data_IF_424302611382
#
_entry.id   IF_424302611382
#
_cell.length_a   1.000
_cell.length_b   1.000
_cell.length_c   1.000
_cell.angle_alpha   90.00
_cell.angle_beta   90.00
_cell.angle_gamma   90.00
#
_symmetry.space_group_name_H-M   'P 1'
#
loop_
_entity.id
_entity.type
_entity.pdbx_description
1 polymer ?
#
# COMPACT_ATOMS: atom_id res chain seq x y z
N UNK A 1 11.71 -2.55 16.37
CA UNK A 1 12.97 -1.74 16.85
C UNK A 1 12.28 -0.19 16.76
N UNK A 2 12.45 0.44 17.86
CA UNK A 2 12.47 1.92 18.18
C UNK A 2 12.65 2.91 17.70
N UNK A 3 12.67 3.96 16.70
CA UNK A 3 13.23 4.74 16.20
C UNK A 3 14.11 5.97 17.89
N UNK A 4 15.22 5.75 18.01
CA UNK A 4 16.16 6.69 18.79
C UNK A 4 16.44 8.17 18.80
N UNK A 5 15.53 8.93 20.00
CA UNK A 5 15.81 9.89 20.03
C UNK A 5 16.95 10.47 18.88
N UNK A 6 18.10 10.13 18.06
CA UNK A 6 19.19 10.32 17.52
C UNK A 6 19.50 9.63 16.30
N UNK A 7 19.81 10.88 15.32
CA UNK A 7 19.32 10.65 13.56
C UNK A 7 19.84 9.69 12.99
N UNK A 8 19.27 9.13 12.30
CA UNK A 8 20.07 7.87 11.14
C UNK A 8 20.98 9.02 9.91
N UNK A 9 21.52 7.76 9.78
CA UNK A 9 22.63 8.80 8.55
C UNK A 9 22.71 7.34 7.47
N UNK A 10 23.17 7.81 6.08
CA UNK A 10 23.72 6.99 5.34
C UNK A 10 25.50 7.15 5.53
N UNK A 11 26.19 5.49 5.07
CA UNK A 11 27.61 5.96 4.88
C UNK A 11 28.09 4.83 3.65
N UNK A 12 28.55 5.53 2.46
CA UNK A 12 28.97 4.89 1.34
C UNK A 12 29.42 3.13 1.52
N UNK A 13 28.73 1.80 0.64
CA UNK A 13 29.09 1.04 0.91
C UNK A 13 30.47 0.56 0.25
N UNK A 14 31.85 -0.35 0.93
CA UNK A 14 32.82 0.11 0.44
C UNK A 14 32.71 -1.45 -0.74
N UNK A 15 32.41 -2.30 -0.27
CA UNK A 15 31.66 -3.56 -1.22
C UNK A 15 31.31 -3.30 -2.65
N UNK A 16 30.23 -2.17 -3.04
CA UNK A 16 29.29 -1.76 -4.00
C UNK A 16 29.27 -0.42 -4.51
N UNK A 17 30.04 -0.17 -4.80
CA UNK A 17 29.83 1.27 -5.82
C UNK A 17 28.35 1.95 -6.36
N UNK A 18 28.15 3.26 -5.61
CA UNK A 18 27.32 3.48 -5.87
C UNK A 18 26.03 3.26 -4.61
N UNK A 19 26.25 1.77 -3.66
CA UNK A 19 25.49 1.55 -2.81
C UNK A 19 25.77 2.54 -1.21
N UNK A 20 24.45 2.72 -0.50
CA UNK A 20 25.05 2.93 0.89
C UNK A 20 24.42 1.92 1.46
N UNK A 21 25.13 2.44 3.15
CA UNK A 21 24.42 1.32 4.22
C UNK A 21 23.99 2.68 5.48
N UNK A 22 23.06 2.31 5.83
CA UNK A 22 22.37 3.02 6.90
C UNK A 22 22.85 2.93 8.11
N UNK A 23 23.27 3.58 8.98
CA UNK A 23 24.25 3.66 10.58
C UNK A 23 22.67 4.55 11.12
N UNK A 24 22.96 4.03 12.86
CA UNK A 24 22.54 4.92 14.03
C UNK A 24 23.84 5.73 14.21
N UNK A 25 23.32 6.71 15.13
CA UNK A 25 24.22 7.88 15.92
C UNK A 25 25.09 7.54 16.66
N UNK A 26 25.41 5.98 17.00
CA UNK A 26 26.55 5.32 17.42
C UNK A 26 27.27 4.59 16.76
N UNK A 27 27.26 4.76 14.65
CA UNK A 27 27.75 4.27 13.51
C UNK A 27 27.73 3.21 13.57
N UNK A 28 26.37 2.67 14.24
CA UNK A 28 26.40 0.54 13.83
C UNK A 28 24.58 0.79 12.63
N UNK A 29 25.48 0.05 11.85
CA UNK A 29 24.80 -0.33 10.99
C UNK A 29 23.37 -0.79 11.40
N UNK A 30 22.18 -0.11 10.84
CA UNK A 30 20.35 -0.69 11.54
C UNK A 30 20.39 -1.90 11.37
N UNK A 31 19.64 -2.33 12.16
CA UNK A 31 19.04 -3.78 12.23
C UNK A 31 17.80 -3.97 11.35
N UNK A 32 17.58 -5.01 10.48
CA UNK A 32 16.17 -5.43 10.38
C UNK A 32 14.98 -5.63 11.14
N UNK A 33 13.86 -5.91 11.06
CA UNK A 33 12.56 -6.64 12.04
C UNK A 33 12.79 -7.89 12.57
N UNK A 34 13.65 -8.88 11.98
CA UNK A 34 14.52 -10.14 12.57
C UNK A 34 15.73 -9.76 13.02
N UNK A 35 16.44 -8.68 13.54
CA UNK A 35 17.50 -8.21 14.05
C UNK A 35 18.78 -8.45 13.45
N UNK A 36 18.71 -8.96 12.51
CA UNK A 36 19.98 -9.38 11.29
C UNK A 36 20.34 -8.16 10.49
N UNK A 37 21.53 -8.27 9.79
CA UNK A 37 22.21 -7.26 9.65
C UNK A 37 21.26 -6.44 8.09
N UNK A 38 21.34 -5.31 7.86
CA UNK A 38 20.31 -4.61 7.31
C UNK A 38 21.31 -4.08 5.74
N UNK A 39 20.98 -4.80 4.67
CA UNK A 39 21.77 -5.24 3.28
C UNK A 39 22.08 -3.62 2.42
N UNK A 40 23.09 -3.25 2.10
CA UNK A 40 23.40 -2.24 0.97
C UNK A 40 22.31 -2.14 0.33
N UNK A 41 22.09 -0.60 -0.14
CA UNK A 41 21.25 -0.49 -1.23
C UNK A 41 21.62 0.46 -1.89
N UNK A 42 21.14 0.91 -2.87
CA UNK A 42 21.58 2.62 -4.08
C UNK A 42 21.54 3.30 -3.07
N UNK A 43 22.26 4.22 -3.40
CA UNK A 43 22.70 5.39 -2.14
C UNK A 43 21.02 6.49 -2.62
N UNK A 44 20.18 6.45 -3.95
CA UNK A 44 19.44 7.06 -3.61
C UNK A 44 18.31 6.69 -3.04
N UNK A 45 18.03 5.19 -2.92
CA UNK A 45 17.07 4.15 -2.21
C UNK A 45 17.64 4.75 -0.85
N UNK A 46 18.70 4.65 -0.19
CA UNK A 46 19.35 4.85 1.37
C UNK A 46 19.09 6.30 1.51
N UNK A 47 19.17 7.22 0.66
CA UNK A 47 18.72 8.84 1.32
C UNK A 47 16.93 9.06 1.56
N UNK A 48 16.73 8.08 0.91
CA UNK A 48 14.90 7.72 0.97
C UNK A 48 14.54 6.98 1.79
N UNK A 49 15.23 6.28 2.15
CA UNK A 49 15.14 5.12 3.83
C UNK A 49 15.90 6.74 4.77
N UNK A 50 16.79 6.85 5.31
CA UNK A 50 17.38 7.69 5.71
C UNK A 50 16.68 9.13 6.37
N UNK A 51 15.81 9.36 5.05
CA UNK A 51 14.56 10.68 5.33
C UNK A 51 13.29 10.51 6.16
N UNK A 52 13.16 9.49 5.69
CA UNK A 52 11.74 8.49 6.23
C UNK A 52 12.08 8.41 7.66
N UNK A 53 12.69 7.58 8.51
CA UNK A 53 13.40 7.57 9.64
C UNK A 53 13.80 9.19 10.45
N UNK A 54 14.27 9.47 10.29
CA UNK A 54 14.50 10.53 10.53
C UNK A 54 13.12 11.88 11.26
N UNK A 55 11.96 11.50 9.75
CA UNK A 55 11.16 12.07 9.98
C UNK A 55 9.77 11.12 10.60
N UNK A 56 10.41 10.39 11.02
CA UNK A 56 9.18 9.56 12.46
C UNK A 56 9.61 10.13 13.65
N UNK A 57 8.40 10.23 14.61
CA UNK A 57 8.31 11.11 15.90
C UNK A 57 9.23 10.07 16.89
N UNK A 58 10.36 10.66 17.74
CA UNK A 58 11.24 9.96 18.21
C UNK A 58 10.22 8.99 19.11
N UNK A 59 10.91 7.85 19.33
CA UNK A 59 10.55 6.39 20.22
C UNK A 59 9.41 5.49 19.53
N UNK A 60 9.13 5.73 18.31
CA UNK A 60 8.04 5.36 17.47
C UNK A 60 8.83 3.70 17.04
N UNK A 61 8.23 2.91 16.53
CA UNK A 61 8.69 1.58 15.70
C UNK A 61 8.81 1.85 14.67
N UNK A 62 10.37 1.42 14.32
CA UNK A 62 10.60 1.58 12.99
C UNK A 62 9.75 0.86 11.49
N UNK A 63 8.79 0.02 12.41
CA UNK A 63 7.81 -0.70 11.18
C UNK A 63 6.53 0.39 10.62
N UNK A 64 6.85 1.68 11.35
CA UNK A 64 5.81 2.75 10.22
C UNK A 64 6.23 3.27 9.41
N UNK A 65 7.51 3.27 9.27
CA UNK A 65 8.21 3.01 8.26
C UNK A 65 8.03 2.38 6.72
N UNK A 66 7.16 2.41 6.00
CA UNK A 66 6.76 1.75 4.40
C UNK A 66 8.21 1.32 3.92
N UNK A 67 8.95 2.61 3.65
CA UNK A 67 10.46 1.50 3.30
C UNK A 67 11.63 0.84 3.70
N UNK A 68 11.07 1.23 5.21
CA UNK A 68 12.40 0.35 6.00
C UNK A 68 11.65 -1.07 6.16
N UNK A 69 10.13 -0.97 5.85
CA UNK A 69 9.47 -2.60 6.17
C UNK A 69 10.00 -3.40 4.56
N UNK A 70 10.12 -2.70 3.06
CA UNK A 70 10.60 -3.11 2.28
C UNK A 70 11.96 -3.89 2.19
N UNK A 71 12.52 -2.74 2.73
CA UNK A 71 14.11 -2.75 2.23
C UNK A 71 14.20 -3.95 3.38
N UNK A 72 13.73 -3.66 4.71
CA UNK A 72 14.50 -5.17 5.92
C UNK A 72 13.58 -6.32 4.90
N UNK A 73 12.50 -6.51 4.16
CA UNK A 73 12.00 -7.58 3.93
C UNK A 73 13.37 -8.41 2.93
N UNK A 74 13.45 -7.08 2.11
CA UNK A 74 14.62 -8.06 1.11
C UNK A 74 15.96 -7.81 1.21
N UNK A 75 16.07 -7.38 2.72
CA UNK A 75 17.53 -7.57 3.17
C UNK A 75 17.70 -9.17 3.56
N UNK A 76 16.15 -9.43 4.50
CA UNK A 76 16.45 -11.02 4.92
C UNK A 76 16.10 -12.55 4.14
N UNK A 77 15.24 -11.83 3.38
CA UNK A 77 15.14 -13.13 2.35
C UNK A 77 16.15 -13.15 0.88
N UNK A 78 16.74 -14.07 0.82
CA UNK A 78 17.50 -14.54 -0.41
C UNK A 78 16.39 -14.72 -1.65
N UNK A 79 16.08 -13.63 -2.26
CA UNK A 79 15.42 -13.49 -2.97
C UNK A 79 14.01 -14.14 -2.79
N UNK A 80 13.29 -12.83 -2.07
CA UNK A 80 12.18 -13.54 -1.69
C UNK A 80 11.17 -13.35 -2.96
N UNK A 81 10.22 -14.60 -2.82
CA UNK A 81 9.16 -14.44 -4.09
C UNK A 81 7.44 -14.30 -3.43
N UNK A 82 6.78 -13.47 -3.46
CA UNK A 82 5.68 -12.61 -3.18
C UNK A 82 4.85 -12.62 -4.33
N UNK A 83 3.29 -13.12 -4.05
CA UNK A 83 2.25 -13.73 -5.24
C UNK A 83 1.39 -12.96 -5.37
N UNK A 84 0.60 -12.30 -6.23
CA UNK A 84 -0.82 -11.67 -5.97
C UNK A 84 -1.83 -12.81 -6.25
N UNK A 85 -2.52 -12.62 -5.57
CA UNK A 85 -3.90 -13.69 -5.65
C UNK A 85 -4.66 -13.08 -6.03
N UNK A 86 -4.82 -12.52 -7.42
CA UNK A 86 -5.64 -11.21 -8.27
C UNK A 86 -7.12 -12.27 -8.19
N UNK A 87 -7.49 -13.33 -8.47
CA UNK A 87 -8.79 -14.37 -8.73
C UNK A 87 -9.63 -14.46 -7.51
N UNK A 88 -8.69 -14.47 -6.68
CA UNK A 88 -9.48 -14.37 -4.88
C UNK A 88 -9.89 -13.37 -4.25
N UNK A 89 -8.66 -12.32 -4.67
CA UNK A 89 -8.40 -11.31 -3.65
C UNK A 89 -9.78 -10.23 -3.82
N UNK A 90 -9.43 -9.89 -5.55
CA UNK A 90 -10.92 -8.76 -5.80
C UNK A 90 -11.96 -9.08 -5.77
N UNK A 91 -12.39 -10.08 -5.02
CA UNK A 91 -14.01 -10.52 -4.80
C UNK A 91 -14.27 -9.85 -3.78
N UNK A 92 -13.08 -9.55 -3.02
CA UNK A 92 -13.89 -9.17 -1.52
C UNK A 92 -13.16 -7.42 -2.18
N UNK A 93 -12.89 -7.06 -2.98
CA UNK A 93 -12.27 -5.63 -3.13
C UNK A 93 -13.83 -4.62 -3.04
N UNK A 94 -13.63 -3.44 -1.95
CA UNK A 94 -14.80 -3.14 -1.67
C UNK A 94 -14.56 -2.13 -3.23
N UNK A 95 -14.10 -2.16 -3.55
CA UNK A 95 -14.38 -0.73 -4.95
C UNK A 95 -15.11 -1.68 -6.28
N UNK A 96 -15.93 -2.83 -6.00
CA UNK A 96 -17.09 -3.72 -6.59
C UNK A 96 -18.02 -3.76 -5.50
N UNK A 97 -18.40 -3.41 -4.14
CA UNK A 97 -18.85 -3.96 -3.40
C UNK A 97 -19.32 -3.03 -2.73
N UNK A 98 -19.95 -1.40 -2.89
CA UNK A 98 -20.49 -0.43 -2.51
C UNK A 98 -21.40 -0.32 -1.34
N UNK A 99 -21.11 0.32 -0.88
CA UNK A 99 -22.75 0.36 0.35
C UNK A 99 -24.06 0.81 -0.61
N UNK A 100 -25.32 -0.30 -0.15
CA UNK A 100 -26.53 0.00 -0.14
C UNK A 100 -27.22 1.39 -0.18
N UNK A 101 -26.80 2.42 1.01
CA UNK A 101 -27.09 3.34 1.55
C UNK A 101 -26.42 4.37 0.50
N UNK A 102 -27.36 5.18 0.07
CA UNK A 102 -27.33 5.69 -1.57
C UNK A 102 -26.44 7.12 -1.39
N UNK A 103 -26.33 7.83 0.06
CA UNK A 103 -26.02 8.95 0.66
C UNK A 103 -24.32 8.05 0.90
N UNK A 104 -23.87 6.92 1.52
CA UNK A 104 -22.92 6.51 1.15
C UNK A 104 -22.48 6.00 -0.02
N UNK A 105 -22.97 5.73 -1.34
CA UNK A 105 -22.74 4.96 -2.52
C UNK A 105 -22.23 5.90 -3.48
N UNK A 106 -22.36 7.16 -3.10
CA UNK A 106 -22.61 8.67 -4.31
C UNK A 106 -20.96 8.98 -3.57
N UNK A 107 -20.69 8.72 -2.25
CA UNK A 107 -19.23 9.59 -1.91
C UNK A 107 -18.45 8.50 -1.99
N UNK A 108 -18.44 6.96 -2.24
CA UNK A 108 -17.87 5.89 -2.73
C UNK A 108 -17.50 5.85 -4.08
N UNK A 109 -18.65 5.53 -4.87
CA UNK A 109 -18.34 6.23 -6.38
C UNK A 109 -17.49 7.38 -6.45
N UNK A 110 -17.96 8.20 -5.95
CA UNK A 110 -16.63 9.82 -6.40
C UNK A 110 -15.25 8.96 -5.81
N UNK A 111 -14.62 8.33 -4.74
CA UNK A 111 -13.96 7.45 -4.49
C UNK A 111 -12.91 6.79 -5.20
N UNK A 112 -13.87 5.78 -5.86
CA UNK A 112 -13.56 5.00 -7.16
C UNK A 112 -13.30 5.66 -8.45
N UNK A 113 -13.95 6.81 -8.62
CA UNK A 113 -13.99 7.58 -9.78
C UNK A 113 -12.79 7.05 -10.82
N UNK A 114 -11.44 6.75 -10.69
CA UNK A 114 -10.48 6.85 -11.30
C UNK A 114 -10.59 5.18 -11.92
N UNK A 115 -10.70 4.18 -10.99
CA UNK A 115 -11.05 2.95 -10.98
C UNK A 115 -12.22 2.67 -12.52
N UNK A 116 -13.49 3.98 -12.05
CA UNK A 116 -14.18 3.51 -13.30
C UNK A 116 -13.94 3.73 -14.77
N UNK A 117 -13.28 4.64 -14.40
CA UNK A 117 -12.89 5.58 -15.67
C UNK A 117 -11.64 4.37 -16.16
N UNK A 118 -10.86 3.72 -15.86
CA UNK A 118 -9.77 2.97 -16.25
C UNK A 118 -11.10 1.66 -16.88
N UNK A 119 -11.40 0.93 -16.06
CA UNK A 119 -12.42 0.24 -16.34
C UNK A 119 -13.32 0.35 -17.60
N UNK A 120 -14.52 1.59 -17.64
CA UNK A 120 -15.25 2.13 -18.51
C UNK A 120 -16.15 0.69 -18.21
N UNK A 121 -16.39 0.25 -18.93
CA UNK A 121 -18.20 -0.66 -19.40
C UNK A 121 -18.07 -1.80 -18.67
N UNK A 122 -16.83 -1.99 -18.17
CA UNK A 122 -16.08 -3.51 -17.90
C UNK A 122 -16.16 -3.36 -16.18
N UNK A 123 -16.81 -2.03 -15.48
CA UNK A 123 -16.77 -2.22 -13.92
C UNK A 123 -18.04 -2.04 -13.64
N UNK A 124 -18.21 -2.40 -12.28
CA UNK A 124 -19.53 -3.05 -11.77
C UNK A 124 -19.62 -2.63 -10.40
N UNK A 125 -20.95 -2.35 -10.42
CA UNK A 125 -21.06 -2.39 -8.80
C UNK A 125 -21.95 -4.32 -8.54
N UNK A 126 -21.65 -4.82 -7.22
CA UNK A 126 -22.13 -6.22 -6.96
C UNK A 126 -22.39 -5.70 -5.54
N UNK A 127 -23.41 -6.68 -5.26
CA UNK A 127 -23.72 -7.17 -3.68
C UNK A 127 -22.65 -7.31 -2.66
N UNK A 128 -22.80 -7.00 -1.31
CA UNK A 128 -22.09 -6.93 -0.59
C UNK A 128 -21.29 -8.79 -0.47
N UNK A 129 -20.16 -8.82 0.33
CA UNK A 129 -19.84 -10.20 0.23
C UNK A 129 -18.97 -10.43 1.26
N UNK A 130 -20.26 -11.18 1.96
CA UNK A 130 -19.62 -12.20 3.28
C UNK A 130 -19.47 -13.17 3.39
N UNK A 131 -19.01 -14.18 2.46
CA UNK A 131 -18.53 -15.25 2.20
C UNK A 131 -16.90 -15.33 2.80
N UNK A 132 -16.22 -16.42 3.60
CA UNK A 132 -15.18 -16.34 3.67
C UNK A 132 -14.16 -17.20 2.65
N UNK A 133 -14.87 -17.50 1.98
CA UNK A 133 -13.83 -18.68 0.58
C UNK A 133 -14.99 -17.97 -0.79
N UNK A 134 -14.08 -18.62 -2.32
CA UNK A 134 -14.78 -18.59 -3.21
C UNK A 134 -16.19 -19.89 -3.22
N UNK A 135 -15.70 -21.00 -2.63
CA UNK A 135 -16.54 -22.01 -2.34
C UNK A 135 -17.95 -21.52 -1.85
N UNK A 136 -17.97 -21.04 -0.81
CA UNK A 136 -18.82 -20.29 -0.29
C UNK A 136 -19.80 -19.05 -1.06
N UNK A 137 -19.08 -18.50 -1.51
CA UNK A 137 -20.08 -17.40 -2.58
C UNK A 137 -20.98 -18.69 -3.61
N UNK A 138 -19.93 -19.60 -3.97
CA UNK A 138 -20.46 -19.93 -5.49
C UNK A 138 -22.21 -20.86 -4.69
N UNK A 139 -22.06 -21.35 -3.35
CA UNK A 139 -22.87 -21.97 -2.47
C UNK A 139 -24.25 -21.41 -2.39
N UNK A 140 -24.24 -19.64 -2.26
CA UNK A 140 -24.86 -18.66 -1.84
C UNK A 140 -25.21 -18.37 -2.51
N UNK A 141 -24.68 -18.67 -4.41
CA UNK A 141 -24.89 -17.81 -5.37
C UNK A 141 -24.74 -16.75 -5.52
N UNK A 142 -23.50 -15.95 -5.19
CA UNK A 142 -23.00 -14.67 -5.29
C UNK A 142 -22.71 -13.84 -6.75
N UNK A 143 -22.78 -12.80 -7.16
CA UNK A 143 -22.10 -12.57 -8.35
C UNK A 143 -20.91 -12.78 -8.49
N UNK A 144 -19.83 -12.80 -8.73
CA UNK A 144 -18.64 -12.43 -8.91
C UNK A 144 -18.26 -11.50 -9.66
N UNK A 145 -17.05 -11.09 -9.26
CA UNK A 145 -16.28 -9.73 -10.45
C UNK A 145 -15.90 -10.59 -11.60
N UNK A 146 -16.26 -9.75 -12.79
CA UNK A 146 -16.24 -10.42 -14.16
C UNK A 146 -14.41 -10.73 -14.35
N UNK A 147 -15.03 -11.88 -15.49
CA UNK A 147 -13.47 -12.04 -15.77
C UNK A 147 -12.25 -11.28 -16.46
N UNK A 148 -13.12 -9.84 -17.13
CA UNK A 148 -12.96 -8.56 -17.84
C UNK A 148 -11.98 -8.29 -17.05
N UNK A 149 -12.71 -7.34 -16.06
CA UNK A 149 -12.26 -7.02 -15.00
C UNK A 149 -10.64 -7.53 -14.46
N UNK A 150 -10.72 -9.02 -14.12
CA UNK A 150 -9.70 -9.48 -14.08
C UNK A 150 -8.63 -9.35 -14.99
N UNK A 151 -8.86 -9.87 -16.03
CA UNK A 151 -7.86 -9.62 -17.22
C UNK A 151 -7.28 -8.24 -17.13
N UNK A 152 -8.03 -7.21 -17.15
CA UNK A 152 -7.65 -5.79 -17.22
C UNK A 152 -6.59 -5.18 -15.74
N UNK A 153 -6.93 -6.24 -14.61
CA UNK A 153 -5.96 -6.10 -13.61
C UNK A 153 -5.11 -6.56 -13.82
N UNK A 154 -4.93 -8.07 -13.48
CA UNK A 154 -3.82 -8.54 -14.18
C UNK A 154 -2.91 -8.28 -15.26
N UNK A 155 -3.38 -7.34 -16.38
CA UNK A 155 -2.66 -6.66 -17.61
C UNK A 155 -1.47 -5.56 -16.89
N UNK A 156 -2.01 -4.73 -15.54
CA UNK A 156 -1.64 -3.93 -15.31
C UNK A 156 -0.55 -4.81 -13.90
N UNK A 157 -0.54 -5.82 -13.50
CA UNK A 157 0.14 -6.39 -12.79
C UNK A 157 1.36 -7.20 -13.05
N UNK A 158 0.78 -7.40 -14.67
CA UNK A 158 2.19 -8.46 -15.54
C UNK A 158 3.72 -8.17 -15.08
N UNK A 159 4.02 -7.01 -15.11
CA UNK A 159 5.28 -6.64 -15.37
C UNK A 159 5.56 -6.43 -13.62
N UNK A 160 5.23 -6.50 -12.60
CA UNK A 160 5.29 -5.87 -10.91
C UNK A 160 6.58 -7.12 -10.66
N UNK A 161 7.65 -6.18 -10.10
CA UNK A 161 8.75 -6.91 -9.75
C UNK A 161 8.63 -7.51 -8.35
N UNK A 162 8.87 -7.90 -7.49
CA UNK A 162 8.68 -8.70 -6.45
C UNK A 162 8.18 -7.25 -5.29
N UNK A 163 9.21 -6.37 -5.30
CA UNK A 163 9.30 -5.26 -4.89
C UNK A 163 7.71 -4.26 -4.75
N UNK A 164 7.24 -4.19 -6.10
CA UNK A 164 5.77 -3.89 -5.95
C UNK A 164 4.67 -4.89 -5.74
N UNK A 165 4.82 -6.38 -5.70
CA UNK A 165 4.81 -7.24 -5.37
C UNK A 165 3.85 -7.26 -3.97
N UNK A 166 5.38 -7.06 -3.09
CA UNK A 166 4.88 -7.10 -1.78
C UNK A 166 4.51 -5.97 -1.11
N UNK A 167 4.46 -4.20 -1.92
CA UNK A 167 3.91 -3.21 -1.98
C UNK A 167 2.44 -3.48 -1.88
N UNK A 168 1.62 -4.26 -2.88
CA UNK A 168 0.62 -4.63 -2.88
C UNK A 168 0.34 -5.19 -1.27
N UNK A 169 1.02 -6.40 -1.35
CA UNK A 169 0.33 -6.98 0.35
C UNK A 169 0.61 -6.03 0.92
N UNK A 170 1.86 -5.39 1.61
CA UNK A 170 1.94 -4.56 3.04
C UNK A 170 0.65 -3.73 2.94
N UNK A 171 0.49 -2.71 1.54
CA UNK A 171 -0.76 -1.91 1.25
C UNK A 171 -2.48 -2.75 1.59
N UNK A 172 -2.49 -3.91 1.02
CA UNK A 172 -3.48 -4.70 1.61
C UNK A 172 -3.75 -4.74 3.20
N UNK A 173 -2.70 -5.03 3.69
CA UNK A 173 -2.41 -5.63 5.39
C UNK A 173 -3.10 -4.55 5.84
N UNK A 174 -2.25 -2.81 5.34
CA UNK A 174 -2.38 -1.87 6.13
C UNK A 174 -3.69 -1.12 6.10
N UNK A 175 -5.02 -1.83 5.03
CA UNK A 175 -6.05 -0.89 4.51
C UNK A 175 -6.73 -2.08 5.07
N UNK A 176 -6.96 -3.41 5.56
CA UNK A 176 -7.64 -4.43 5.97
C UNK A 176 -7.99 -5.03 4.47
N UNK A 177 -7.71 -5.26 3.81
CA UNK A 177 -7.61 -6.51 2.88
C UNK A 177 -8.46 -6.20 1.94
N UNK A 178 -9.27 -5.01 1.97
CA UNK A 178 -10.49 -5.15 0.52
C UNK A 178 -10.09 -3.89 -0.21
N UNK A 179 -8.87 -3.68 -0.75
CA UNK A 179 -8.46 -2.26 -1.57
C UNK A 179 -7.73 -2.10 -2.63
N UNK A 180 -7.67 -3.65 -3.13
CA UNK A 180 -6.37 -4.00 -4.48
C UNK A 180 -6.85 -3.79 -5.36
N UNK A 181 -7.95 -2.81 -6.02
CA UNK A 181 -7.65 -2.62 -7.22
C UNK A 181 -6.85 -1.28 -7.32
N UNK A 182 -7.42 -0.19 -5.91
CA UNK A 182 -6.68 1.25 -5.96
C UNK A 182 -5.29 1.20 -5.66
N UNK A 183 -5.01 0.28 -4.65
CA UNK A 183 -3.71 -0.02 -4.90
C UNK A 183 -2.81 -0.70 -6.46
N UNK A 184 -3.24 -1.17 -6.80
CA UNK A 184 -3.09 -1.45 -8.10
C UNK A 184 -2.52 -0.54 -8.94
N UNK A 185 -3.37 0.84 -9.27
CA UNK A 185 -3.71 1.91 -10.06
C UNK A 185 -2.27 2.41 -9.09
N UNK A 186 -2.44 2.96 -8.23
CA UNK A 186 -1.31 3.56 -7.04
C UNK A 186 -0.01 2.94 -7.63
N UNK A 187 0.61 1.99 -7.32
CA UNK A 187 1.77 1.38 -7.73
C UNK A 187 2.13 1.26 -9.46
N UNK A 188 0.86 1.52 -9.88
CA UNK A 188 1.17 1.95 -11.44
C UNK A 188 1.18 3.27 -12.05
N UNK A 189 1.31 4.16 -11.16
CA UNK A 189 1.14 5.57 -11.47
C UNK A 189 -0.49 6.51 -12.13
N UNK A 190 -1.34 5.69 -12.26
CA UNK A 190 -2.40 5.70 -12.24
C UNK A 190 -3.39 6.50 -11.44
N UNK A 191 -2.88 6.46 -10.20
CA UNK A 191 -3.14 7.68 -9.13
C UNK A 191 -2.72 8.01 -8.62
N UNK A 192 -2.58 8.76 -7.59
CA UNK A 192 -1.88 9.47 -6.19
C UNK A 192 -1.78 9.30 -5.28
N UNK A 193 -1.30 9.60 -4.17
CA UNK A 193 -1.39 8.72 -2.91
C UNK A 193 -2.89 9.52 -2.13
N UNK A 194 -3.04 10.64 -2.16
CA UNK A 194 -3.94 11.32 -1.46
C UNK A 194 -5.01 10.69 -2.56
N UNK A 195 -5.32 10.20 -3.79
CA UNK A 195 -6.39 9.42 -3.72
C UNK A 195 -6.84 8.26 -3.30
N UNK A 196 -5.33 7.43 -3.04
CA UNK A 196 -5.40 6.00 -3.19
C UNK A 196 -6.04 6.20 -1.16
N UNK A 197 -5.51 7.21 -0.23
CA UNK A 197 -5.88 6.94 0.95
C UNK A 197 -7.31 7.58 1.12
N UNK A 198 -7.52 8.64 0.56
CA UNK A 198 -9.06 8.88 0.25
C UNK A 198 -10.27 7.97 0.05
N UNK A 199 -9.79 7.05 -1.01
CA UNK A 199 -10.81 5.95 -1.54
C UNK A 199 -10.50 4.93 -0.42
N UNK A 200 -9.11 4.28 0.14
CA UNK A 200 -9.28 3.59 1.46
C UNK A 200 -10.29 4.07 2.80
N UNK A 201 -10.29 5.46 3.29
CA UNK A 201 -11.13 6.10 4.17
C UNK A 201 -12.04 5.86 3.83
N UNK A 202 -13.02 5.90 3.04
CA UNK A 202 -14.26 6.43 2.28
C UNK A 202 -14.72 5.11 2.15
N UNK A 203 -14.28 4.07 1.41
CA UNK A 203 -14.32 2.66 1.35
C UNK A 203 -15.18 1.84 2.29
N UNK A 204 -13.97 2.30 3.29
CA UNK A 204 -13.88 1.69 4.82
C UNK A 204 -14.95 2.33 5.93
N UNK A 205 -15.98 3.23 5.36
CA UNK A 205 -16.49 3.80 5.90
C UNK A 205 -18.07 3.19 6.34
N UNK A 206 -18.30 2.20 7.33
CA UNK A 206 -19.19 2.00 8.00
C UNK A 206 -19.93 2.81 8.63
N UNK A 207 -20.59 3.95 7.80
CA UNK A 207 -21.27 4.74 8.92
C UNK A 207 -21.76 4.84 9.76
N UNK A 208 -21.11 5.66 10.90
CA UNK A 208 -22.05 6.40 11.73
C UNK A 208 -22.87 8.04 11.44
N UNK A 209 -21.85 8.19 10.50
CA UNK A 209 -22.01 9.80 10.65
C UNK A 209 -22.40 10.22 8.98
N UNK A 210 -23.20 9.80 8.24
CA UNK A 210 -23.63 10.63 6.76
C UNK A 210 -23.56 12.10 6.47
N UNK A 211 -23.62 13.03 7.23
CA UNK A 211 -23.85 13.83 7.20
C UNK A 211 -23.22 14.94 7.23
N UNK A 212 -21.82 14.60 6.67
CA UNK A 212 -20.79 15.30 6.24
C UNK A 212 -19.56 14.60 5.73
N UNK A 213 -19.63 14.72 3.83
CA UNK A 213 -18.54 14.27 3.63
C UNK A 213 -17.11 14.54 3.71
N UNK A 214 -17.13 15.43 4.40
CA UNK A 214 -15.53 16.33 4.08
C UNK A 214 -15.01 15.69 5.59
N UNK A 215 -13.83 15.69 5.45
CA UNK A 215 -13.17 14.98 6.44
C UNK A 215 -13.01 16.45 7.53
N UNK A 216 -12.54 16.11 8.80
CA UNK A 216 -12.06 17.22 9.84
C UNK A 216 -11.16 17.30 9.55
N UNK A 217 -10.61 18.30 10.62
CA UNK A 217 -9.56 19.08 10.33
C UNK A 217 -8.24 17.86 10.35
N UNK A 218 -8.17 16.77 11.45
CA UNK A 218 -7.37 15.69 11.99
C UNK A 218 -7.08 15.14 10.79
N UNK A 219 -8.81 14.81 10.15
CA UNK A 219 -8.34 13.40 9.18
C UNK A 219 -7.90 13.86 8.10
N UNK A 220 -7.44 15.09 7.70
CA UNK A 220 -7.22 15.91 6.38
C UNK A 220 -5.57 15.91 6.96
N UNK A 221 -5.06 16.24 7.91
CA UNK A 221 -3.48 16.21 8.52
C UNK A 221 -3.64 14.28 8.61
N UNK A 222 -4.02 13.69 8.78
CA UNK A 222 -3.31 12.36 8.36
C UNK A 222 -3.42 11.93 7.40
N UNK A 223 -4.40 12.49 6.25
CA UNK A 223 -4.48 11.87 4.70
C UNK A 223 -2.99 12.55 4.11
N UNK A 224 -2.98 13.55 4.50
CA UNK A 224 -1.63 15.07 4.22
C UNK A 224 -0.56 13.91 4.62
N UNK A 225 -0.62 13.63 6.01
CA UNK A 225 0.97 13.15 6.07
C UNK A 225 1.48 11.58 5.63
N UNK A 226 0.26 11.01 6.05
CA UNK A 226 0.52 9.52 4.92
C UNK A 226 0.43 9.36 3.52
N UNK A 227 0.25 10.57 3.07
CA UNK A 227 0.28 10.79 1.37
C UNK A 227 1.48 10.84 1.14
N UNK A 228 2.53 11.63 2.15
CA UNK A 228 3.70 11.84 1.93
C UNK A 228 4.38 10.72 2.28
N UNK A 229 4.13 9.87 3.22
CA UNK A 229 4.72 8.57 3.03
C UNK A 229 4.70 7.38 2.39
N UNK A 230 3.54 7.15 1.15
CA UNK A 230 2.83 6.63 0.33
C UNK A 230 3.94 7.21 -0.96
N UNK A 231 4.27 8.63 -1.17
CA UNK A 231 4.68 9.21 -1.89
C UNK A 231 6.28 8.57 -2.08
N UNK A 232 6.85 8.93 -0.72
CA UNK A 232 8.18 8.57 -0.39
C UNK A 232 8.63 7.12 -0.99
N UNK A 233 7.44 6.06 -0.39
CA UNK A 233 7.26 4.74 -0.66
C UNK A 233 7.70 4.59 -2.03
N UNK A 234 6.43 4.98 -3.06
CA UNK A 234 6.48 4.81 -4.56
C UNK A 234 7.72 4.99 -5.20
N UNK A 235 8.05 6.32 -4.33
CA UNK A 235 9.78 6.68 -5.01
C UNK A 235 11.20 5.55 -5.49
N UNK A 236 10.42 4.44 -4.05
CA UNK A 236 11.72 3.26 -3.88
C UNK A 236 11.63 2.49 -4.79
N UNK A 237 10.15 2.14 -4.70
CA UNK A 237 9.59 1.06 -6.17
C UNK A 237 10.00 1.43 -7.32
N UNK A 238 10.30 2.57 -7.85
CA UNK A 238 10.72 3.03 -9.06
C UNK A 238 12.26 2.99 -9.19
N UNK A 239 13.03 3.06 -8.25
CA UNK A 239 14.49 3.07 -7.42
C UNK A 239 15.13 1.29 -7.46
N UNK A 240 14.65 0.80 -7.00
CA UNK A 240 14.65 -0.95 -6.99
C UNK A 240 14.13 -1.40 -8.81
#
# INVERSE_FOLDING_TARGET
>A
MKNSSVPFSIVPCPDYQGHAIIIDSSGKSLKTHLRNNFSSFTSPVMQLLEKDLNGLPPQTDLRESLIYCLLSTFSEEHSPVFQLYLKEDIQWDAAYRLSEDEDIAEIQYKSIAALMLYLQEDWVCLGPNTSQTLEEMQQKNLEFVPDSVLEKIAGITADFSQEKMYAVELLQNIFGGIHLSMIVLWISNLIDSETLIKSSLLLSCSKEEPENPQFSKSENQDIQVFSLKLEAFRKVLFLC
#
